data_IF_124262467989
#
_entry.id   IF_124262467989
#
_cell.length_a   1.000
_cell.length_b   1.000
_cell.length_c   1.000
_cell.angle_alpha   90.00
_cell.angle_beta   90.00
_cell.angle_gamma   90.00
#
_symmetry.space_group_name_H-M   'P 1'
#
loop_
_entity.id
_entity.type
_entity.pdbx_description
1 polymer ?
#
# COMPACT_ATOMS: atom_id res chain seq x y z
N UNK A 1 16.26 46.71 8.22
CA UNK A 1 16.02 45.58 8.71
C UNK A 1 15.09 44.77 8.54
N UNK A 2 14.99 44.41 7.60
CA UNK A 2 14.18 43.34 6.70
C UNK A 2 14.05 42.01 6.80
N UNK A 3 13.14 41.52 8.09
CA UNK A 3 13.06 39.74 8.21
C UNK A 3 12.30 39.65 7.30
N UNK A 4 13.53 37.93 6.79
CA UNK A 4 12.57 37.42 5.66
C UNK A 4 11.49 37.24 5.82
N UNK A 5 10.04 37.14 5.02
CA UNK A 5 9.28 36.74 4.65
C UNK A 5 8.76 35.49 5.13
N UNK A 6 8.44 34.95 6.54
CA UNK A 6 7.71 34.00 6.56
C UNK A 6 6.43 33.67 5.92
N UNK A 7 6.31 32.76 4.66
CA UNK A 7 4.61 32.64 4.07
C UNK A 7 3.48 32.33 4.83
N UNK A 8 3.29 33.04 6.14
CA UNK A 8 2.58 33.06 6.86
C UNK A 8 1.03 32.68 6.35
N UNK A 9 0.60 31.51 6.29
CA UNK A 9 -0.70 31.47 5.83
C UNK A 9 -2.10 32.16 6.13
N UNK A 10 -2.89 32.34 5.32
CA UNK A 10 -3.99 33.36 5.63
C UNK A 10 -4.67 33.38 7.18
N UNK A 11 -4.65 32.35 7.60
CA UNK A 11 -5.17 31.73 8.64
C UNK A 11 -4.26 32.17 9.90
N UNK A 12 -3.05 31.92 10.41
CA UNK A 12 -1.60 32.71 10.69
C UNK A 12 -1.96 34.44 10.67
N UNK A 13 -1.77 35.13 9.55
CA UNK A 13 -2.15 36.32 9.57
C UNK A 13 -3.51 36.63 9.90
N UNK A 14 -4.21 35.98 9.78
CA UNK A 14 -6.27 36.36 10.63
C UNK A 14 -6.03 36.51 12.16
N UNK A 15 -5.06 34.86 12.88
CA UNK A 15 -4.76 35.08 14.21
C UNK A 15 -4.37 36.42 14.60
N UNK A 16 -3.34 36.30 13.74
CA UNK A 16 -2.14 37.70 14.25
C UNK A 16 -2.91 39.11 14.55
N UNK A 17 -3.78 39.18 13.33
CA UNK A 17 -4.48 40.60 13.46
C UNK A 17 -5.71 40.74 14.69
N UNK A 18 -6.36 39.32 14.47
CA UNK A 18 -7.01 39.31 15.42
C UNK A 18 -6.62 39.98 17.15
N UNK A 19 -5.95 38.72 17.22
CA UNK A 19 -4.85 39.00 18.81
C UNK A 19 -4.56 40.72 18.79
N UNK A 20 -3.95 41.11 17.34
CA UNK A 20 -3.71 42.77 17.56
C UNK A 20 -4.88 43.70 17.69
N UNK A 21 -5.74 43.25 17.30
CA UNK A 21 -7.29 43.93 17.68
C UNK A 21 -7.93 43.78 18.79
N UNK A 22 -7.17 42.74 19.61
CA UNK A 22 -7.98 42.37 20.94
C UNK A 22 -9.34 41.45 20.56
N UNK A 23 -9.45 40.69 19.56
CA UNK A 23 -10.50 40.03 19.03
C UNK A 23 -10.24 38.18 18.84
N UNK A 24 -11.04 37.46 19.05
CA UNK A 24 -10.36 35.99 18.58
C UNK A 24 -11.40 35.26 17.32
N UNK A 25 -10.37 34.67 16.89
CA UNK A 25 -11.22 34.35 15.37
C UNK A 25 -11.68 32.84 15.59
N UNK A 26 -13.01 32.73 15.52
CA UNK A 26 -13.60 31.68 15.80
C UNK A 26 -14.00 30.56 14.63
N UNK A 27 -13.78 29.62 14.24
CA UNK A 27 -13.99 28.68 13.11
C UNK A 27 -14.96 27.85 13.18
N UNK A 28 -16.09 27.70 12.69
CA UNK A 28 -17.57 26.78 12.84
C UNK A 28 -17.64 26.38 11.40
N UNK A 29 -17.98 24.71 11.57
CA UNK A 29 -18.09 24.32 10.19
C UNK A 29 -19.95 24.23 10.04
N UNK A 30 -20.18 24.77 8.81
CA UNK A 30 -21.56 25.03 8.43
C UNK A 30 -21.99 24.26 8.13
N UNK A 31 -20.85 23.57 6.71
CA UNK A 31 -21.56 22.47 5.87
C UNK A 31 -20.84 21.50 5.35
N UNK A 32 -20.99 20.36 5.56
CA UNK A 32 -20.29 19.46 4.27
C UNK A 32 -21.47 18.88 3.51
N UNK A 33 -21.19 19.27 2.26
CA UNK A 33 -21.90 19.19 0.73
C UNK A 33 -21.44 17.78 -0.16
N UNK A 34 -22.28 17.26 -1.02
CA UNK A 34 -21.75 16.47 -2.01
C UNK A 34 -21.04 14.93 -1.71
N UNK A 35 -21.01 14.56 -2.59
CA UNK A 35 -20.61 12.68 -2.23
C UNK A 35 -19.48 12.65 -1.36
N UNK A 36 -19.31 11.28 -1.13
CA UNK A 36 -18.43 10.84 -0.24
C UNK A 36 -16.88 11.09 -1.09
N UNK A 37 -17.47 10.79 -2.18
CA UNK A 37 -15.73 10.99 -3.03
C UNK A 37 -15.45 12.42 -3.51
N UNK A 38 -16.31 13.24 -3.39
CA UNK A 38 -16.40 14.41 -3.41
C UNK A 38 -17.11 15.50 -2.82
N UNK A 39 -16.61 15.64 -1.72
CA UNK A 39 -17.11 16.40 -0.57
C UNK A 39 -16.73 17.77 -0.50
N UNK A 40 -17.34 18.48 -0.59
CA UNK A 40 -17.17 20.16 -0.18
C UNK A 40 -17.50 20.64 1.15
N UNK A 41 -16.36 21.21 1.93
CA UNK A 41 -16.71 21.55 3.49
C UNK A 41 -16.33 23.32 3.29
N UNK A 42 -17.88 23.52 4.28
CA UNK A 42 -18.18 25.16 3.94
C UNK A 42 -17.94 25.72 5.87
N UNK A 43 -16.64 26.04 5.77
CA UNK A 43 -16.42 26.79 6.93
C UNK A 43 -17.06 28.42 7.68
N UNK A 44 -16.99 29.00 8.34
CA UNK A 44 -17.43 30.23 8.74
C UNK A 44 -16.12 30.48 9.84
N UNK A 45 -15.75 31.59 9.68
CA UNK A 45 -14.76 32.16 10.50
C UNK A 45 -15.57 33.94 11.43
N UNK A 46 -15.55 33.95 12.32
CA UNK A 46 -15.93 35.05 13.11
C UNK A 46 -14.38 35.60 13.98
N UNK A 47 -15.03 37.04 13.26
CA UNK A 47 -13.33 37.88 14.01
C UNK A 47 -14.21 38.88 14.24
N UNK A 48 -15.15 39.35 15.95
CA UNK A 48 -15.70 40.94 16.16
C UNK A 48 -16.86 40.49 15.42
N UNK A 49 -17.28 41.53 14.29
CA UNK A 49 -17.80 42.18 13.63
C UNK A 49 -17.81 41.64 11.87
N UNK A 50 -16.43 41.11 12.20
CA UNK A 50 -16.25 40.45 10.53
C UNK A 50 -16.84 39.17 10.47
N UNK A 51 -17.84 38.70 10.00
CA UNK A 51 -18.29 37.23 9.60
C UNK A 51 -17.66 37.09 7.74
N UNK A 52 -17.27 35.68 7.53
CA UNK A 52 -16.75 35.49 6.21
C UNK A 52 -16.89 33.68 6.45
N UNK A 53 -17.01 33.92 4.79
CA UNK A 53 -17.25 32.09 4.71
C UNK A 53 -16.56 31.44 3.87
N UNK A 54 -15.82 30.39 3.81
CA UNK A 54 -14.76 29.69 2.60
C UNK A 54 -15.69 28.16 2.26
N UNK A 55 -15.55 28.09 1.15
CA UNK A 55 -15.94 26.76 0.81
C UNK A 55 -14.47 25.96 0.55
N UNK A 56 -14.56 24.38 0.61
CA UNK A 56 -13.29 23.68 -0.22
C UNK A 56 -13.50 22.13 0.06
N UNK A 57 -12.33 21.20 -0.78
CA UNK A 57 -12.19 20.45 -0.68
C UNK A 57 -12.16 19.69 0.25
N UNK A 58 -11.41 20.11 1.52
CA UNK A 58 -11.64 19.72 2.53
C UNK A 58 -11.67 20.60 3.87
N UNK A 59 -11.28 20.04 5.32
CA UNK A 59 -11.58 21.33 5.82
C UNK A 59 -10.71 22.52 6.10
N UNK A 60 -9.22 21.94 5.88
CA UNK A 60 -8.24 22.73 5.74
C UNK A 60 -8.21 23.81 4.53
N UNK A 61 -8.52 23.29 3.50
CA UNK A 61 -9.24 24.58 2.55
C UNK A 61 -9.97 25.40 2.49
N UNK A 62 -10.81 24.81 3.06
CA UNK A 62 -12.27 25.68 3.56
C UNK A 62 -12.08 26.71 4.58
N UNK A 63 -11.24 26.44 5.91
CA UNK A 63 -10.51 27.62 6.79
C UNK A 63 -9.66 28.18 6.54
N UNK A 64 -9.25 28.27 5.46
CA UNK A 64 -7.83 28.33 4.66
C UNK A 64 -8.71 29.95 3.85
N UNK A 65 -9.78 29.30 3.10
CA UNK A 65 -10.46 30.43 2.37
C UNK A 65 -11.33 31.33 2.94
N UNK A 66 -12.24 30.79 4.46
CA UNK A 66 -12.54 31.36 4.86
C UNK A 66 -11.44 32.52 5.82
N UNK A 67 -10.91 31.97 5.96
CA UNK A 67 -9.64 33.24 6.66
C UNK A 67 -9.21 34.37 5.75
N UNK A 68 -9.11 33.60 4.47
CA UNK A 68 -8.40 34.61 3.52
C UNK A 68 -9.83 35.66 3.12
N UNK A 69 -11.00 35.20 3.12
CA UNK A 69 -12.25 36.02 3.11
C UNK A 69 -12.33 37.18 3.95
N UNK A 70 -12.39 36.47 5.32
CA UNK A 70 -12.02 37.41 6.09
C UNK A 70 -11.15 38.63 6.32
N UNK A 71 -9.94 37.96 6.06
CA UNK A 71 -8.67 38.70 6.00
C UNK A 71 -9.18 40.27 5.18
N UNK A 72 -9.76 39.71 3.77
CA UNK A 72 -10.04 41.37 2.81
C UNK A 72 -11.20 41.89 3.63
N UNK A 73 -11.85 41.28 3.88
CA UNK A 73 -13.35 42.71 5.20
C UNK A 73 -12.30 43.14 5.97
N UNK A 74 -11.33 42.77 6.78
CA UNK A 74 -10.60 43.48 7.76
C UNK A 74 -9.62 44.39 7.30
N UNK A 75 -8.85 44.38 6.15
CA UNK A 75 -8.31 44.86 5.37
C UNK A 75 -8.98 45.99 4.59
N UNK A 76 -10.19 45.89 4.10
CA UNK A 76 -11.16 47.13 3.01
C UNK A 76 -11.28 46.87 1.70
N UNK A 77 -10.46 45.83 1.73
CA UNK A 77 -10.63 45.08 -0.09
C UNK A 77 -11.52 44.69 -0.76
N UNK A 78 -13.20 44.42 0.32
CA UNK A 78 -14.08 43.94 -0.04
C UNK A 78 -14.86 44.45 1.29
N UNK A 79 -16.31 44.87 0.43
CA UNK A 79 -16.71 45.48 1.39
C UNK A 79 -18.33 43.94 1.86
N UNK A 80 -18.73 43.76 3.58
CA UNK A 80 -19.41 42.87 4.23
C UNK A 80 -20.47 41.96 2.92
N UNK A 81 -20.97 42.90 1.82
CA UNK A 81 -21.64 42.73 1.49
C UNK A 81 -21.68 42.00 0.14
N UNK A 82 -20.58 41.93 -0.60
CA UNK A 82 -19.53 41.57 -1.36
C UNK A 82 -18.74 40.12 -1.68
N UNK A 83 -18.24 40.08 -0.26
CA UNK A 83 -17.90 38.66 0.60
C UNK A 83 -18.77 37.29 0.88
N UNK A 84 -20.48 37.90 0.63
CA UNK A 84 -21.30 37.02 0.82
C UNK A 84 -21.98 36.07 -0.50
N UNK A 85 -21.75 37.07 -1.46
CA UNK A 85 -22.36 36.83 -2.68
C UNK A 85 -21.76 35.73 -4.06
N UNK A 86 -20.16 35.48 -3.74
CA UNK A 86 -19.30 34.85 -4.00
C UNK A 86 -19.35 33.31 -4.05
N UNK A 87 -20.81 32.63 -4.12
CA UNK A 87 -21.31 31.40 -3.95
C UNK A 87 -21.82 30.58 -5.31
N UNK A 88 -21.66 31.32 -5.95
CA UNK A 88 -21.91 30.57 -7.28
C UNK A 88 -20.96 31.35 -8.61
N UNK A 89 -19.88 30.44 -9.03
CA UNK A 89 -19.34 30.80 -10.63
C UNK A 89 -18.55 29.16 -10.54
N UNK A 90 -18.26 29.14 -11.71
CA UNK A 90 -17.13 27.86 -11.53
C UNK A 90 -16.08 28.03 -11.85
N UNK A 91 -14.80 27.14 -11.56
CA UNK A 91 -13.91 26.58 -12.30
C UNK A 91 -13.17 27.50 -13.68
N UNK A 92 -12.19 27.83 -13.08
CA UNK A 92 -11.23 28.38 -14.00
C UNK A 92 -9.51 27.94 -13.24
N UNK A 93 -8.71 27.49 -14.31
CA UNK A 93 -7.40 26.88 -13.46
C UNK A 93 -6.66 28.24 -13.17
N UNK A 94 -5.89 28.00 -12.27
CA UNK A 94 -4.51 28.67 -11.46
C UNK A 94 -3.83 27.75 -10.86
N UNK A 95 -2.42 27.45 -10.36
CA UNK A 95 -1.71 26.45 -9.58
C UNK A 95 -1.70 26.89 -8.16
N UNK A 96 -1.89 26.21 -7.52
CA UNK A 96 -1.02 25.97 -6.10
C UNK A 96 -1.60 25.43 -5.15
N UNK A 97 -0.65 24.18 -4.97
CA UNK A 97 -1.12 22.85 -3.91
C UNK A 97 -0.65 22.79 -2.81
N UNK A 98 -0.97 22.60 -1.86
CA UNK A 98 -0.15 21.59 -0.62
C UNK A 98 -1.44 21.00 0.29
N UNK A 99 -1.02 20.32 1.40
CA UNK A 99 -1.99 18.86 1.61
C UNK A 99 -2.12 18.57 3.02
N UNK A 100 -3.48 17.83 3.16
CA UNK A 100 -3.48 16.60 4.31
C UNK A 100 -3.64 16.85 5.57
N UNK A 101 -4.48 15.98 6.68
CA UNK A 101 -4.53 14.39 6.52
C UNK A 101 -6.41 14.49 7.22
N UNK A 102 -7.01 13.43 7.62
CA UNK A 102 -6.30 11.53 7.87
C UNK A 102 -6.81 11.00 6.57
N UNK A 103 -5.79 9.65 6.48
CA UNK A 103 -6.19 8.30 7.06
C UNK A 103 -7.28 7.29 6.24
N UNK A 104 -6.74 6.03 5.45
CA UNK A 104 -7.79 5.14 5.20
C UNK A 104 -7.01 3.78 4.68
N UNK A 105 -6.22 2.95 4.59
CA UNK A 105 -5.96 1.90 3.85
C UNK A 105 -7.12 1.30 3.46
N UNK A 106 -7.25 1.14 1.76
CA UNK A 106 -8.54 0.53 1.15
C UNK A 106 -7.93 -0.47 0.50
N UNK A 107 -8.10 -1.92 0.47
CA UNK A 107 -8.26 -2.63 -0.49
C UNK A 107 -8.78 -3.18 -1.75
N UNK A 108 -8.65 -3.11 -2.68
CA UNK A 108 -9.27 -3.84 -3.88
C UNK A 108 -10.46 -2.82 -4.79
N UNK A 109 -10.43 -2.95 -6.08
CA UNK A 109 -11.01 -3.37 -7.28
C UNK A 109 -11.28 -1.62 -8.13
N UNK A 110 -10.65 -2.20 -8.97
CA UNK A 110 -12.45 -1.03 -10.58
C UNK A 110 -11.32 0.06 -10.81
N UNK A 111 -11.10 0.39 -12.01
CA UNK A 111 -11.37 1.35 -13.05
C UNK A 111 -11.86 2.86 -12.48
N UNK A 112 -10.94 3.67 -12.29
CA UNK A 112 -11.06 4.70 -12.99
C UNK A 112 -9.65 5.94 -12.70
N UNK A 113 -8.81 5.56 -13.22
CA UNK A 113 -7.35 6.37 -12.49
C UNK A 113 -7.97 7.89 -12.74
N UNK A 114 -7.63 8.06 -11.12
CA UNK A 114 -7.40 9.73 -11.29
C UNK A 114 -6.32 10.39 -11.80
N UNK A 115 -5.88 11.50 -12.63
CA UNK A 115 -5.50 11.97 -13.57
C UNK A 115 -3.48 11.83 -12.74
N UNK A 116 -3.25 11.94 -11.94
CA UNK A 116 -1.82 12.07 -10.87
C UNK A 116 -1.25 11.74 -10.16
N UNK A 117 -1.62 9.95 -10.06
CA UNK A 117 -1.38 9.12 -9.15
C UNK A 117 0.07 8.32 -10.09
N UNK A 118 1.09 9.13 -10.05
CA UNK A 118 2.53 7.88 -10.45
C UNK A 118 2.49 6.87 -9.65
N UNK A 119 2.68 6.86 -8.26
CA UNK A 119 2.44 5.55 -7.98
C UNK A 119 1.95 4.74 -8.08
N UNK A 120 0.54 4.94 -8.14
CA UNK A 120 -0.57 3.95 -8.85
C UNK A 120 -0.68 3.28 -10.02
N UNK A 121 -0.31 4.46 -11.59
CA UNK A 121 0.34 3.95 -12.43
C UNK A 121 1.63 3.24 -12.36
N UNK A 122 2.58 3.38 -11.76
CA UNK A 122 3.98 2.53 -11.53
C UNK A 122 3.57 0.82 -11.15
N UNK A 123 2.63 1.02 -10.32
CA UNK A 123 2.01 -0.03 -9.58
C UNK A 123 1.62 -0.93 -10.03
N UNK A 124 0.55 -0.63 -11.23
CA UNK A 124 -0.19 -0.80 -12.49
C UNK A 124 0.58 -1.36 -13.69
N UNK A 125 1.35 -0.47 -13.96
CA UNK A 125 2.45 -0.88 -14.81
C UNK A 125 3.23 -2.14 -14.83
N UNK A 126 3.66 -2.09 -13.38
CA UNK A 126 4.78 -3.05 -12.55
C UNK A 126 3.98 -4.94 -13.16
N UNK A 127 2.44 -4.56 -11.79
CA UNK A 127 1.88 -5.65 -12.31
C UNK A 127 1.36 -6.47 -13.99
N UNK A 128 1.05 -5.27 -14.33
CA UNK A 128 0.79 -6.12 -16.14
C UNK A 128 2.30 -6.69 -16.73
N UNK A 129 3.46 -6.28 -16.58
CA UNK A 129 5.01 -6.71 -16.94
C UNK A 129 4.99 -7.89 -15.92
N UNK A 130 4.21 -8.34 -14.58
CA UNK A 130 4.82 -9.19 -13.98
C UNK A 130 5.60 -9.20 -13.52
N UNK A 131 5.88 -7.56 -12.90
CA UNK A 131 7.32 -7.50 -11.96
C UNK A 131 7.10 -7.70 -10.80
N UNK A 132 7.74 -7.79 -9.58
CA UNK A 132 7.52 -7.45 -8.33
C UNK A 132 7.23 -5.97 -8.11
N UNK A 133 6.14 -5.97 -6.98
CA UNK A 133 6.09 -5.16 -6.00
C UNK A 133 6.83 -4.02 -5.98
N UNK A 134 7.00 -2.63 -6.51
CA UNK A 134 7.82 -1.53 -6.22
C UNK A 134 7.94 -1.71 -4.39
N UNK A 135 9.36 -1.60 -4.23
CA UNK A 135 10.11 -0.95 -3.02
C UNK A 135 10.28 0.29 -2.76
N UNK A 136 10.02 1.27 -1.14
CA UNK A 136 9.93 2.25 -1.58
C UNK A 136 11.19 2.67 -0.18
N UNK A 137 12.08 3.25 -0.04
CA UNK A 137 13.64 2.98 0.72
C UNK A 137 13.63 4.78 1.08
N UNK A 138 13.65 4.88 2.34
CA UNK A 138 13.54 6.20 2.74
C UNK A 138 15.54 6.28 2.86
N UNK A 139 16.33 6.86 2.09
CA UNK A 139 17.78 7.23 1.78
C UNK A 139 18.01 8.62 2.27
N UNK A 140 17.15 9.82 2.37
CA UNK A 140 17.73 10.75 2.75
C UNK A 140 16.96 11.95 4.22
N UNK A 141 16.73 11.60 4.65
CA UNK A 141 16.03 13.26 5.85
C UNK A 141 16.98 13.91 5.89
N UNK A 142 17.35 15.10 5.64
CA UNK A 142 17.75 16.51 5.99
C UNK A 142 17.28 17.74 6.00
N UNK A 143 17.72 18.82 6.78
CA UNK A 143 17.31 20.08 6.67
C UNK A 143 16.68 20.49 8.03
N UNK A 144 16.25 21.96 8.33
CA UNK A 144 15.30 22.02 9.48
C UNK A 144 14.21 21.54 9.65
N UNK A 145 13.57 21.64 10.89
CA UNK A 145 12.40 21.28 10.81
C UNK A 145 11.40 21.65 10.22
N UNK A 146 11.14 23.06 9.96
CA UNK A 146 10.43 23.54 9.41
C UNK A 146 10.66 23.53 7.49
N UNK A 147 11.73 23.10 6.84
CA UNK A 147 12.30 22.29 5.61
C UNK A 147 12.94 21.75 5.44
N UNK A 148 12.10 20.40 6.21
CA UNK A 148 12.36 19.00 5.54
C UNK A 148 12.18 19.04 4.23
N UNK A 149 13.57 18.08 3.91
CA UNK A 149 14.00 17.29 2.53
C UNK A 149 14.37 15.32 2.62
N UNK A 150 13.66 15.28 2.25
CA UNK A 150 13.20 13.69 1.92
C UNK A 150 13.44 12.96 0.42
N UNK A 151 14.37 12.52 0.70
CA UNK A 151 15.13 11.38 -0.39
C UNK A 151 14.28 9.95 -0.38
N UNK A 152 13.99 9.68 -1.41
CA UNK A 152 13.21 8.21 -1.45
C UNK A 152 14.00 7.31 -2.35
N UNK A 153 14.20 6.19 -2.39
CA UNK A 153 14.66 5.42 -4.21
C UNK A 153 13.09 4.35 -4.04
N UNK A 154 12.72 3.88 -5.10
CA UNK A 154 11.82 3.38 -5.92
C UNK A 154 12.92 2.03 -6.17
N UNK A 155 12.67 0.45 -5.64
CA UNK A 155 13.28 -0.13 -6.48
C UNK A 155 12.13 -1.10 -7.69
N UNK A 156 12.24 -1.55 -8.45
CA UNK A 156 11.51 -2.43 -9.37
C UNK A 156 12.52 -3.33 -10.35
N UNK A 157 12.52 -4.46 -9.87
CA UNK A 157 13.75 -5.55 -10.34
C UNK A 157 14.78 -4.76 -9.99
N UNK A 158 15.32 -4.52 -12.11
CA UNK A 158 16.49 -4.01 -12.09
C UNK A 158 16.61 -2.66 -12.37
N UNK A 159 15.35 -2.10 -11.84
CA UNK A 159 15.33 -0.40 -12.32
C UNK A 159 15.51 -0.17 -10.26
N UNK A 160 16.30 1.20 -10.57
CA UNK A 160 16.13 2.11 -9.41
C UNK A 160 15.98 3.61 -9.45
N UNK A 161 15.35 4.06 -8.95
CA UNK A 161 15.85 5.93 -9.43
C UNK A 161 15.18 6.14 -7.86
N UNK A 162 15.45 7.25 -7.52
CA UNK A 162 15.27 8.53 -6.63
C UNK A 162 14.50 9.64 -6.91
N UNK A 163 13.48 10.23 -5.95
CA UNK A 163 12.49 11.51 -5.84
C UNK A 163 13.16 11.49 -4.58
N UNK A 164 13.13 13.33 -4.78
CA UNK A 164 12.79 14.91 -3.61
C UNK A 164 11.88 14.83 -3.44
N UNK A 165 11.37 15.58 -1.83
CA UNK A 165 10.60 16.34 -1.85
C UNK A 165 10.01 16.81 -0.35
N UNK A 166 9.68 17.63 -0.14
CA UNK A 166 9.59 18.38 1.42
C UNK A 166 8.28 17.55 2.32
N UNK A 167 8.11 16.17 2.10
CA UNK A 167 7.80 15.22 2.57
C UNK A 167 8.30 13.61 2.14
N UNK A 168 7.61 12.88 3.14
CA UNK A 168 7.95 11.49 2.23
C UNK A 168 7.34 11.16 1.52
N UNK A 169 6.01 11.75 1.69
CA UNK A 169 4.83 11.19 0.31
C UNK A 169 5.03 11.82 -0.75
N UNK A 170 5.97 13.12 -0.69
CA UNK A 170 5.92 13.92 -2.03
C UNK A 170 6.95 13.55 -2.70
N UNK A 171 8.73 13.35 -1.82
CA UNK A 171 9.75 12.02 -2.22
C UNK A 171 8.93 10.65 -3.18
N UNK A 172 8.55 10.01 -2.20
CA UNK A 172 7.64 9.06 -2.95
C UNK A 172 7.31 9.15 -4.56
N UNK A 173 6.24 9.79 -4.48
CA UNK A 173 5.46 10.13 -5.71
C UNK A 173 6.52 10.71 -6.84
N UNK A 174 6.98 11.81 -6.09
CA UNK A 174 8.21 12.03 -7.68
C UNK A 174 8.96 11.07 -8.14
N UNK A 175 9.89 10.01 -7.14
CA UNK A 175 10.48 9.08 -6.98
C UNK A 175 10.02 7.90 -8.26
N UNK A 176 8.51 7.68 -7.47
CA UNK A 176 7.41 7.08 -8.76
C UNK A 176 7.34 7.20 -10.13
N UNK A 177 7.72 8.63 -10.43
CA UNK A 177 7.24 9.80 -11.52
C UNK A 177 8.13 9.27 -12.54
N UNK A 178 9.50 9.63 -11.94
CA UNK A 178 10.73 9.10 -12.65
C UNK A 178 10.59 7.81 -13.00
N UNK A 179 10.69 6.67 -12.18
CA UNK A 179 10.70 5.86 -12.64
C UNK A 179 10.29 5.50 -13.68
N UNK A 180 8.41 5.48 -13.65
CA UNK A 180 7.60 5.85 -14.74
C UNK A 180 8.14 6.11 -15.98
N UNK A 181 8.35 6.80 -16.24
CA UNK A 181 8.83 8.04 -17.60
C UNK A 181 9.38 6.94 -17.81
N UNK A 182 10.93 6.60 -17.02
CA UNK A 182 12.34 5.50 -17.55
C UNK A 182 11.53 3.86 -17.77
N UNK A 183 10.90 3.74 -17.52
CA UNK A 183 10.36 2.55 -17.71
C UNK A 183 9.29 2.55 -19.13
N UNK A 184 8.72 3.38 -19.85
CA UNK A 184 7.83 3.76 -20.65
C UNK A 184 9.07 3.98 -21.67
N UNK A 185 10.00 4.49 -21.42
CA UNK A 185 10.95 4.71 -22.35
C UNK A 185 11.70 3.80 -22.76
N UNK A 186 11.99 2.21 -22.54
CA UNK A 186 12.55 1.22 -22.56
C UNK A 186 11.88 0.42 -23.33
N UNK A 187 12.34 -0.05 -24.60
CA UNK A 187 11.70 -0.88 -25.49
C UNK A 187 11.72 -2.38 -25.43
N UNK A 188 11.11 -3.44 -25.46
CA UNK A 188 10.87 -4.72 -24.65
C UNK A 188 11.95 -5.64 -25.17
N UNK A 189 13.15 -5.33 -26.35
CA UNK A 189 14.07 -6.23 -26.62
C UNK A 189 15.31 -6.51 -25.48
N UNK A 190 15.59 -6.40 -24.69
CA UNK A 190 16.34 -6.87 -23.94
C UNK A 190 16.21 -7.60 -22.74
N UNK A 191 14.90 -8.82 -23.04
CA UNK A 191 14.40 -10.00 -22.18
C UNK A 191 14.86 -11.14 -22.19
N UNK A 192 16.20 -10.87 -23.13
CA UNK A 192 17.08 -12.50 -22.80
C UNK A 192 18.84 -11.57 -22.87
N UNK A 193 19.60 -11.72 -21.67
CA UNK A 193 20.94 -11.90 -21.98
C UNK A 193 21.43 -11.40 -20.38
N UNK A 194 21.28 -11.91 -19.40
CA UNK A 194 21.98 -12.47 -18.30
C UNK A 194 21.57 -14.02 -17.24
N UNK A 195 21.46 -15.11 -17.61
CA UNK A 195 21.88 -15.74 -16.85
C UNK A 195 23.23 -15.75 -16.12
N UNK A 196 23.71 -15.49 -15.07
CA UNK A 196 25.15 -15.41 -14.53
C UNK A 196 25.75 -13.88 -14.73
N UNK A 197 25.88 -13.13 -13.86
CA UNK A 197 26.70 -12.48 -13.45
C UNK A 197 26.70 -11.59 -11.88
N UNK A 198 27.43 -11.77 -10.97
CA UNK A 198 27.33 -10.81 -10.30
C UNK A 198 26.62 -10.41 -9.03
N UNK A 199 25.93 -11.26 -7.67
CA UNK A 199 25.87 -10.93 -6.44
C UNK A 199 27.15 -10.57 -5.45
N UNK A 200 27.23 -9.15 -5.53
CA UNK A 200 28.36 -8.51 -4.75
C UNK A 200 28.03 -9.15 -3.09
N UNK A 201 28.79 -9.32 -2.55
CA UNK A 201 28.61 -10.15 -1.27
C UNK A 201 29.09 -8.96 -0.49
N UNK A 202 28.21 -7.94 -0.09
CA UNK A 202 28.36 -7.02 1.10
C UNK A 202 27.27 -6.20 1.46
N UNK A 203 26.70 -6.92 2.17
CA UNK A 203 25.82 -5.38 2.83
C UNK A 203 24.77 -7.16 3.94
N UNK A 204 25.23 -7.60 4.91
CA UNK A 204 24.30 -7.77 5.97
C UNK A 204 23.92 -7.13 6.99
N UNK A 205 22.59 -7.22 7.36
CA UNK A 205 22.64 -6.10 8.56
C UNK A 205 22.97 -7.57 9.49
N UNK A 206 24.03 -6.97 10.52
CA UNK A 206 24.44 -7.32 11.81
C UNK A 206 23.16 -7.41 12.86
N UNK A 207 23.03 -8.78 13.28
CA UNK A 207 21.95 -9.68 14.11
C UNK A 207 23.04 -9.82 15.17
N UNK A 208 22.57 -9.20 16.40
CA UNK A 208 22.39 -9.20 17.70
C UNK A 208 22.65 -10.84 18.12
N UNK A 209 23.04 -11.52 18.42
CA UNK A 209 22.63 -13.37 19.13
C UNK A 209 22.45 -13.23 20.57
N UNK A 210 21.84 -13.68 21.11
CA UNK A 210 21.74 -13.59 22.72
C UNK A 210 21.05 -15.15 22.60
N UNK A 211 21.75 -16.01 23.46
CA UNK A 211 21.75 -17.69 23.01
C UNK A 211 20.35 -17.64 24.04
N UNK A 212 19.88 -19.31 24.28
CA UNK A 212 19.96 -20.45 24.49
C UNK A 212 17.86 -20.53 24.73
N UNK A 213 17.41 -20.60 23.82
CA UNK A 213 16.59 -22.49 24.23
C UNK A 213 16.61 -23.45 23.22
N UNK A 214 16.71 -24.86 23.33
CA UNK A 214 16.71 -25.64 22.28
C UNK A 214 15.89 -26.15 21.75
N UNK A 215 15.54 -25.01 20.94
CA UNK A 215 14.55 -25.85 19.75
C UNK A 215 15.07 -25.05 18.37
N UNK A 216 15.13 -26.75 17.49
CA UNK A 216 15.83 -26.36 16.15
C UNK A 216 15.21 -25.26 15.21
N UNK A 217 16.51 -24.52 15.14
CA UNK A 217 15.54 -23.17 13.93
C UNK A 217 15.51 -23.19 12.34
N UNK A 218 14.18 -23.87 12.34
CA UNK A 218 14.22 -24.77 10.60
C UNK A 218 13.32 -23.13 10.25
N UNK A 219 13.20 -22.54 10.15
CA UNK A 219 13.00 -21.23 9.28
C UNK A 219 13.98 -20.51 8.44
N UNK A 220 15.13 -20.58 7.76
CA UNK A 220 16.06 -20.37 7.12
C UNK A 220 15.26 -19.26 5.79
N UNK A 221 15.07 -18.03 6.28
CA UNK A 221 14.70 -16.71 5.37
C UNK A 221 14.74 -17.36 3.67
N UNK A 222 13.41 -17.85 3.16
CA UNK A 222 12.77 -18.11 2.14
C UNK A 222 11.66 -17.63 1.29
N UNK A 223 11.84 -16.06 1.36
CA UNK A 223 10.79 -15.79 0.31
C UNK A 223 9.84 -16.51 0.01
N UNK A 224 8.73 -16.31 1.32
CA UNK A 224 8.05 -17.50 0.53
C UNK A 224 6.76 -16.46 -0.55
N UNK A 225 6.33 -17.75 -1.75
CA UNK A 225 5.44 -17.32 -2.93
C UNK A 225 4.44 -16.52 -2.60
N UNK A 226 4.24 -15.43 -3.77
CA UNK A 226 3.17 -14.49 -3.44
C UNK A 226 2.08 -14.73 -4.33
N UNK A 227 0.75 -15.27 -4.04
CA UNK A 227 -0.25 -14.96 -4.95
C UNK A 227 -0.33 -14.64 -6.69
N UNK A 228 0.50 -13.23 -6.08
CA UNK A 228 0.72 -12.77 -7.84
C UNK A 228 1.67 -13.00 -8.57
N UNK A 229 2.53 -13.89 -8.00
CA UNK A 229 3.77 -14.95 -8.49
C UNK A 229 2.98 -15.76 -9.45
N UNK A 230 2.03 -16.73 -8.50
CA UNK A 230 1.75 -17.77 -8.66
C UNK A 230 0.57 -17.88 -9.86
N UNK A 231 -0.38 -17.04 -10.09
CA UNK A 231 -1.12 -16.42 -10.42
C UNK A 231 -0.70 -16.07 -12.44
N UNK A 232 0.55 -15.76 -12.13
CA UNK A 232 1.22 -14.97 -13.20
C UNK A 232 2.21 -16.01 -14.03
N UNK A 233 2.61 -17.12 -13.42
CA UNK A 233 3.93 -17.83 -13.49
C UNK A 233 3.24 -18.87 -14.67
N UNK A 234 4.16 -18.75 -15.49
CA UNK A 234 4.09 -19.49 -16.95
C UNK A 234 4.33 -21.13 -16.89
N UNK A 235 4.63 -21.29 -15.55
CA UNK A 235 4.86 -22.84 -15.68
C UNK A 235 3.90 -23.73 -15.98
N UNK A 236 4.25 -25.28 -16.62
CA UNK A 236 3.90 -26.14 -16.99
C UNK A 236 2.71 -26.95 -15.78
N UNK A 237 3.53 -27.08 -14.30
CA UNK A 237 2.34 -27.72 -13.55
C UNK A 237 1.28 -27.11 -12.99
N UNK A 238 2.10 -25.34 -12.92
CA UNK A 238 0.65 -24.43 -12.50
C UNK A 238 -0.53 -24.24 -13.47
N UNK A 239 -0.13 -24.55 -14.53
CA UNK A 239 -1.11 -24.34 -15.94
C UNK A 239 -1.86 -26.09 -15.60
N UNK A 240 -0.91 -26.80 -15.65
CA UNK A 240 -2.02 -28.31 -15.72
C UNK A 240 -3.25 -27.80 -14.45
N UNK A 241 -2.16 -27.89 -13.35
CA UNK A 241 -3.50 -27.63 -11.88
C UNK A 241 -4.86 -26.87 -12.09
N UNK A 242 -4.86 -25.49 -13.23
CA UNK A 242 -5.74 -24.52 -13.67
C UNK A 242 -6.44 -25.56 -14.38
N UNK A 243 -6.13 -25.99 -15.15
CA UNK A 243 -7.18 -27.37 -16.08
C UNK A 243 -7.43 -28.32 -15.74
N UNK A 244 -6.74 -28.82 -14.92
CA UNK A 244 -6.89 -30.47 -13.98
C UNK A 244 -8.29 -30.30 -12.91
N UNK A 245 -9.38 -31.36 -13.65
CA UNK A 245 -10.04 -31.31 -12.20
C UNK A 245 -10.26 -31.89 -11.43
N UNK A 246 -9.61 -31.95 -10.48
CA UNK A 246 -9.65 -32.24 -8.90
C UNK A 246 -11.10 -33.18 -8.07
N UNK A 247 -11.02 -33.83 -8.96
CA UNK A 247 -12.33 -34.68 -8.54
C UNK A 247 -12.74 -36.01 -8.35
N UNK A 248 -11.04 -36.25 -8.43
CA UNK A 248 -11.15 -38.24 -8.59
C UNK A 248 -10.14 -38.73 -7.32
N UNK A 249 -10.95 -39.07 -6.57
CA UNK A 249 -10.11 -39.67 -5.14
C UNK A 249 -8.78 -40.54 -5.43
N UNK A 250 -8.31 -41.09 -6.26
CA UNK A 250 -7.32 -41.86 -6.55
C UNK A 250 -6.07 -41.40 -7.55
N UNK A 251 -5.62 -39.83 -7.19
CA UNK A 251 -4.81 -39.40 -7.88
C UNK A 251 -3.32 -38.96 -7.11
N UNK A 252 -1.92 -38.79 -7.33
CA UNK A 252 -0.79 -39.06 -7.15
C UNK A 252 -0.81 -37.64 -6.20
N UNK A 253 -1.67 -37.03 -5.44
CA UNK A 253 -1.93 -35.34 -5.12
C UNK A 253 -0.71 -35.02 -4.23
N UNK A 254 0.07 -35.87 -3.57
CA UNK A 254 1.21 -35.39 -3.01
C UNK A 254 2.58 -35.42 -4.08
N UNK A 255 2.86 -36.18 -4.69
CA UNK A 255 3.87 -36.18 -5.51
C UNK A 255 3.26 -34.86 -6.76
N UNK A 256 1.91 -34.33 -7.50
CA UNK A 256 1.93 -33.29 -7.59
C UNK A 256 2.07 -31.67 -6.97
N UNK A 257 1.34 -31.91 -5.73
CA UNK A 257 1.96 -30.87 -4.89
C UNK A 257 3.38 -30.35 -4.72
N UNK A 258 4.47 -31.64 -4.62
CA UNK A 258 5.60 -31.42 -4.24
C UNK A 258 6.26 -31.23 -5.73
N UNK A 259 6.14 -31.72 -6.87
CA UNK A 259 6.39 -31.51 -8.53
C UNK A 259 6.02 -29.59 -8.56
N UNK A 260 4.55 -29.15 -7.86
CA UNK A 260 4.41 -27.49 -8.20
C UNK A 260 5.27 -26.85 -7.46
N UNK A 261 5.67 -27.24 -6.23
CA UNK A 261 6.37 -26.79 -5.10
C UNK A 261 7.80 -26.48 -5.53
N UNK A 262 8.56 -27.40 -6.18
CA UNK A 262 9.50 -27.48 -6.97
C UNK A 262 9.64 -26.38 -8.47
N UNK A 263 8.43 -26.27 -8.80
CA UNK A 263 8.69 -25.64 -10.13
C UNK A 263 8.48 -23.90 -9.43
N UNK A 264 7.46 -23.92 -8.30
CA UNK A 264 7.44 -22.47 -7.94
C UNK A 264 8.15 -21.96 -6.97
N UNK A 265 8.83 -22.59 -6.45
CA UNK A 265 9.57 -22.78 -5.63
C UNK A 265 9.18 -22.24 -4.30
N UNK A 266 8.12 -23.03 -3.88
CA UNK A 266 7.73 -22.66 -2.07
C UNK A 266 8.21 -24.32 -1.55
N UNK A 267 7.99 -24.43 -0.37
CA UNK A 267 7.83 -25.87 0.43
C UNK A 267 6.75 -26.09 0.69
N UNK A 268 6.49 -27.69 1.31
CA UNK A 268 5.45 -28.30 1.66
C UNK A 268 6.32 -29.00 2.63
N UNK A 269 5.62 -28.92 4.04
CA UNK A 269 5.72 -29.91 5.39
C UNK A 269 4.55 -29.93 5.51
N UNK A 270 4.86 -31.50 5.78
CA UNK A 270 3.67 -32.27 6.30
C UNK A 270 3.50 -32.39 8.20
N UNK A 271 2.58 -32.22 8.66
CA UNK A 271 2.71 -32.26 10.29
C UNK A 271 1.21 -33.23 10.18
N UNK A 272 2.28 -34.72 10.92
CA UNK A 272 1.15 -35.48 11.81
C UNK A 272 0.65 -35.60 12.85
N UNK A 273 -0.64 -35.21 13.04
CA UNK A 273 -1.12 -34.82 14.63
C UNK A 273 -1.36 -35.97 14.94
N UNK A 274 -0.80 -38.16 14.45
CA UNK A 274 -0.90 -38.40 15.06
C UNK A 274 0.38 -38.73 16.18
N UNK A 275 0.06 -38.37 17.66
CA UNK A 275 1.04 -38.22 18.71
C UNK A 275 0.89 -37.77 20.00
N UNK A 276 0.75 -36.10 19.55
CA UNK A 276 0.29 -35.38 21.05
C UNK A 276 -0.66 -35.70 21.54
N UNK A 277 -1.47 -35.98 21.86
CA UNK A 277 -2.77 -36.91 22.90
C UNK A 277 -3.15 -38.28 22.91
N UNK A 278 -2.24 -38.72 22.22
CA UNK A 278 -1.94 -40.22 22.82
C UNK A 278 -2.02 -40.88 23.93
N UNK A 279 -2.04 -40.62 24.46
CA UNK A 279 -2.29 -41.16 26.08
C UNK A 279 -3.33 -40.84 26.13
N UNK A 280 -4.23 -39.22 25.94
CA UNK A 280 -5.43 -39.00 27.10
C UNK A 280 -6.70 -38.68 26.18
N UNK A 281 -7.21 -39.03 25.47
CA UNK A 281 -8.81 -39.47 25.09
C UNK A 281 -8.92 -40.21 23.38
N UNK A 282 -9.50 -41.16 23.32
CA UNK A 282 -9.72 -41.61 22.27
C UNK A 282 -10.71 -40.53 21.12
N UNK A 283 -10.00 -39.40 20.06
CA UNK A 283 -10.74 -39.04 19.36
C UNK A 283 -11.53 -40.05 18.43
N UNK A 284 -12.83 -39.66 18.72
CA UNK A 284 -14.30 -40.54 18.45
C UNK A 284 -13.98 -40.71 16.99
N UNK A 285 -12.81 -40.74 16.05
CA UNK A 285 -12.45 -40.98 14.68
C UNK A 285 -11.20 -42.28 14.87
N UNK A 286 -11.27 -42.87 14.44
CA UNK A 286 -9.89 -43.57 14.31
C UNK A 286 -9.55 -43.20 12.59
N UNK A 287 -9.43 -42.26 12.48
CA UNK A 287 -8.37 -41.46 11.16
C UNK A 287 -7.67 -40.99 11.78
N UNK A 288 -6.16 -40.80 10.38
CA UNK A 288 -5.12 -40.30 10.79
C UNK A 288 -5.39 -38.85 10.60
N UNK A 289 -4.93 -37.97 11.42
CA UNK A 289 -4.69 -36.33 10.68
C UNK A 289 -3.63 -35.83 10.55
N UNK A 290 -3.28 -35.18 9.02
CA UNK A 290 -1.89 -34.06 9.00
C UNK A 290 -3.00 -33.32 8.99
N UNK A 291 -2.39 -31.85 9.14
CA UNK A 291 -1.93 -31.05 8.23
C UNK A 291 -0.21 -30.70 7.19
N UNK A 292 -0.84 -30.08 5.82
CA UNK A 292 0.33 -29.30 5.39
C UNK A 292 0.33 -28.25 5.66
N UNK A 293 1.32 -27.88 5.50
CA UNK A 293 2.08 -25.98 5.44
C UNK A 293 2.61 -25.82 4.17
N UNK A 294 1.89 -25.00 3.46
CA UNK A 294 2.71 -24.36 2.31
C UNK A 294 3.55 -22.89 2.66
N UNK A 295 4.77 -22.95 2.62
CA UNK A 295 5.57 -21.58 2.57
C UNK A 295 4.94 -20.49 1.25
N UNK A 296 3.80 -20.32 0.89
CA UNK A 296 3.14 -19.17 0.62
C UNK A 296 3.14 -18.01 1.65
N UNK A 297 2.45 -16.67 0.78
CA UNK A 297 2.23 -15.81 1.26
C UNK A 297 0.40 -14.94 1.02
N UNK A 298 -0.06 -15.30 1.98
CA UNK A 298 -0.12 -15.77 3.23
C UNK A 298 0.04 -17.30 3.55
N UNK A 299 0.61 -17.39 4.70
CA UNK A 299 1.01 -18.90 4.82
C UNK A 299 -0.16 -19.76 4.56
N UNK A 300 -0.24 -20.90 3.93
CA UNK A 300 -1.71 -21.91 3.65
C UNK A 300 -1.08 -22.85 4.71
N UNK A 301 -2.20 -23.13 5.53
CA UNK A 301 -2.21 -24.66 6.28
C UNK A 301 -3.74 -24.98 5.80
N UNK A 302 -3.24 -26.29 5.43
CA UNK A 302 -5.00 -27.58 5.10
C UNK A 302 -4.63 -28.62 5.50
N UNK A 303 -6.14 -28.92 5.83
CA UNK A 303 -6.04 -30.01 6.59
C UNK A 303 -6.57 -31.64 6.06
N UNK A 304 -6.07 -32.96 6.92
CA UNK A 304 -6.44 -33.93 5.58
C UNK A 304 -6.69 -34.66 6.51
N UNK A 305 -7.73 -36.17 6.56
CA UNK A 305 -7.87 -36.96 7.50
C UNK A 305 -7.82 -38.22 6.56
N UNK A 306 -7.82 -39.67 6.88
CA UNK A 306 -7.57 -40.87 6.58
C UNK A 306 -7.58 -41.88 7.42
N UNK A 307 -7.29 -43.24 6.87
CA UNK A 307 -7.65 -44.31 7.54
C UNK A 307 -6.40 -45.12 7.69
N UNK A 308 -5.10 -44.26 6.77
CA UNK A 308 -4.19 -44.50 6.56
C UNK A 308 -3.42 -43.44 7.13
N UNK A 309 -2.17 -43.34 6.88
CA UNK A 309 -0.99 -41.59 7.07
C UNK A 309 -1.12 -41.25 5.93
N UNK A 310 -0.45 -42.18 4.83
CA UNK A 310 -0.53 -41.57 3.20
C UNK A 310 -2.08 -41.30 2.79
N UNK A 311 -3.17 -42.00 3.21
CA UNK A 311 -4.64 -41.52 2.82
C UNK A 311 -4.76 -39.86 3.68
N UNK A 312 -4.39 -39.50 4.87
CA UNK A 312 -4.52 -37.93 5.26
C UNK A 312 -3.49 -37.01 4.95
N UNK A 313 -2.14 -37.71 4.39
CA UNK A 313 -1.36 -36.78 3.48
C UNK A 313 -2.10 -36.57 1.63
N UNK A 314 -2.66 -37.55 0.75
CA UNK A 314 -2.59 -37.58 0.18
C UNK A 314 -4.41 -36.60 0.07
N UNK A 315 -5.25 -36.54 1.53
CA UNK A 315 -6.34 -35.28 1.39
C UNK A 315 -5.99 -34.27 1.86
N UNK A 316 -4.99 -33.80 2.68
CA UNK A 316 -4.16 -32.95 2.79
C UNK A 316 -3.43 -31.89 1.53
N UNK A 317 -2.97 -32.61 1.12
CA UNK A 317 -2.56 -32.34 -0.59
C UNK A 317 -3.63 -31.78 -1.86
N UNK A 318 -4.90 -33.02 -1.70
CA UNK A 318 -5.50 -32.71 -2.39
C UNK A 318 -6.34 -31.07 -1.75
N UNK A 319 -6.75 -30.88 -0.55
CA UNK A 319 -7.21 -29.44 -0.49
C UNK A 319 -6.28 -28.39 -0.25
N UNK A 320 -5.08 -28.39 -0.25
CA UNK A 320 -4.01 -27.94 -0.73
C UNK A 320 -3.96 -27.47 -2.25
N UNK A 321 -3.73 -28.53 -2.67
CA UNK A 321 -4.50 -27.98 -4.21
C UNK A 321 -5.22 -27.31 -4.88
N UNK A 322 -6.27 -28.04 -4.36
CA UNK A 322 -7.81 -27.02 -4.69
C UNK A 322 -7.49 -25.84 -4.12
N UNK A 323 -7.38 -25.26 -2.90
CA UNK A 323 -7.05 -24.34 -2.37
C UNK A 323 -6.13 -23.20 -3.35
N UNK A 324 -4.74 -23.52 -4.06
CA UNK A 324 -3.84 -23.08 -4.70
C UNK A 324 -4.30 -22.74 -6.10
N UNK A 325 -5.08 -23.81 -6.58
CA UNK A 325 -6.00 -23.71 -7.89
C UNK A 325 -7.39 -22.53 -7.75
N UNK A 326 -8.05 -22.51 -7.02
CA UNK A 326 -8.88 -20.93 -6.21
C UNK A 326 -8.41 -19.96 -6.32
N UNK A 327 -6.93 -19.57 -5.45
CA UNK A 327 -6.10 -18.57 -5.61
C UNK A 327 -5.43 -18.12 -6.88
N UNK A 328 -5.17 -18.95 -8.12
CA UNK A 328 -4.83 -18.86 -9.13
C UNK A 328 -5.61 -18.92 -10.49
N UNK A 329 -6.63 -19.16 -10.03
CA UNK A 329 -8.10 -19.09 -11.24
C UNK A 329 -8.06 -16.96 -11.25
N UNK A 330 -8.25 -16.78 -12.38
CA UNK A 330 -8.37 -14.90 -12.64
C UNK A 330 -10.61 -15.58 -12.31
N UNK A 331 -10.12 -13.86 -11.12
CA UNK A 331 -11.68 -13.51 -10.86
C UNK A 331 -12.11 -12.36 -11.87
#
# INVERSE_FOLDING_TARGET
MSTMGHQKTPISLLQELSTHMGKTAQYDLIATEGAAHQQTFVFRVTVGDVVATGAGLSKKAAKHKAAESALNIIQGKVTPEEANNMSHLHTTAGEQSCPVPPSTYSESGGVLTPPDNPIGQLQELVVERGWRLPEYIVISEQGPPHCKEFTIQVKVEKFKDTGTGSSKKAAKRSAAGVLLTRLREIPPDQQDMVRDADIDEDSVPFVVRDSKTGVKPMHSARIGITWATLRNSAGEKITRLKSTSLSTPNSNYCQLLQELAEEQNFEVEYLDIAGMFAAEELSASSLHQCLVQLTTQPVTVCHGQGHTRDEAHAHAAHNALQYLKLMVRRA
#
